data_IF_614052257798
#
_entry.id   IF_614052257798
#
_cell.length_a   1.000
_cell.length_b   1.000
_cell.length_c   1.000
_cell.angle_alpha   90.00
_cell.angle_beta   90.00
_cell.angle_gamma   90.00
#
_symmetry.space_group_name_H-M   'P 1'
#
loop_
_entity.id
_entity.type
_entity.pdbx_description
1 polymer ?
#
# COMPACT_ATOMS: atom_id res chain seq x y z
N UNK A 1 -59.40 51.85 61.61
CA UNK A 1 -58.31 51.96 62.22
C UNK A 1 -56.88 52.11 60.91
N UNK A 2 -57.07 53.81 60.67
CA UNK A 2 -55.38 54.81 60.28
C UNK A 2 -54.35 53.71 60.71
N UNK A 3 -52.98 54.21 60.17
CA UNK A 3 -52.65 55.19 59.19
C UNK A 3 -51.73 54.99 58.46
N UNK A 4 -51.40 56.11 57.83
CA UNK A 4 -50.60 56.60 56.97
C UNK A 4 -49.47 55.96 56.50
N UNK A 5 -48.83 56.59 55.24
CA UNK A 5 -47.22 56.74 54.90
C UNK A 5 -47.61 56.32 53.67
N UNK A 6 -46.99 57.18 52.50
CA UNK A 6 -46.02 58.38 52.05
C UNK A 6 -45.03 58.15 51.40
N UNK A 7 -45.20 59.64 50.69
CA UNK A 7 -44.24 59.38 49.52
C UNK A 7 -44.54 59.42 48.23
N UNK A 8 -44.48 60.83 47.69
CA UNK A 8 -44.47 60.84 46.03
C UNK A 8 -43.12 61.03 45.02
N UNK A 9 -43.40 60.19 43.85
CA UNK A 9 -42.92 61.44 42.70
C UNK A 9 -42.48 60.50 41.48
N UNK A 10 -42.89 60.76 40.73
CA UNK A 10 -42.19 61.12 39.27
C UNK A 10 -41.46 60.10 38.68
N UNK A 11 -41.33 59.68 37.41
CA UNK A 11 -41.39 59.89 36.08
C UNK A 11 -41.00 58.31 35.48
N UNK A 12 -41.32 58.18 34.43
CA UNK A 12 -41.02 57.90 32.84
C UNK A 12 -40.01 56.54 32.93
N UNK A 13 -40.67 55.73 31.72
CA UNK A 13 -40.17 54.58 31.38
C UNK A 13 -39.16 55.00 30.20
N UNK A 14 -38.39 53.94 29.95
CA UNK A 14 -38.38 53.43 29.09
C UNK A 14 -38.03 51.96 28.80
N UNK A 15 -38.33 51.04 28.02
CA UNK A 15 -38.17 50.01 26.96
C UNK A 15 -37.20 49.00 27.00
N UNK A 16 -37.45 48.48 26.30
CA UNK A 16 -36.66 47.24 25.89
C UNK A 16 -35.38 46.90 26.45
N UNK A 17 -35.05 45.68 26.71
CA UNK A 17 -34.53 44.28 26.31
C UNK A 17 -34.71 43.30 27.08
N UNK A 18 -34.88 42.33 26.77
CA UNK A 18 -35.36 41.11 26.49
C UNK A 18 -33.72 40.35 26.12
N UNK A 19 -33.36 39.35 26.71
CA UNK A 19 -32.75 38.25 26.43
C UNK A 19 -31.34 38.89 25.71
N UNK A 20 -30.50 38.39 26.15
CA UNK A 20 -29.12 38.23 25.74
C UNK A 20 -28.48 36.73 26.28
N UNK A 21 -28.80 35.81 26.14
CA UNK A 21 -28.07 34.81 26.59
C UNK A 21 -27.89 34.03 24.49
N UNK A 22 -26.83 33.64 24.85
CA UNK A 22 -25.95 32.41 23.49
C UNK A 22 -26.01 33.36 22.20
N UNK A 23 -24.86 34.56 21.92
CA UNK A 23 -24.37 34.02 21.09
C UNK A 23 -22.93 33.34 20.75
N UNK A 24 -22.59 32.24 21.07
CA UNK A 24 -21.11 31.80 20.73
C UNK A 24 -21.77 30.45 19.75
N UNK A 25 -22.36 30.71 18.61
CA UNK A 25 -22.29 29.92 17.73
C UNK A 25 -21.39 30.52 16.97
N UNK A 26 -19.81 30.16 16.52
CA UNK A 26 -19.90 28.68 16.02
C UNK A 26 -18.53 29.11 14.49
N UNK A 27 -17.77 28.94 15.36
CA UNK A 27 -16.15 29.16 14.26
C UNK A 27 -15.32 27.83 14.75
N UNK A 28 -16.04 26.67 14.40
CA UNK A 28 -15.52 25.61 14.53
C UNK A 28 -14.57 25.25 13.30
N UNK A 29 -13.37 25.31 13.52
CA UNK A 29 -12.51 25.21 12.07
C UNK A 29 -13.05 24.13 11.31
N UNK A 30 -13.23 24.54 10.10
CA UNK A 30 -13.63 23.01 9.29
C UNK A 30 -11.97 22.22 9.41
N UNK A 31 -12.06 21.35 10.33
CA UNK A 31 -11.27 20.49 10.10
C UNK A 31 -11.05 19.81 8.92
N UNK A 32 -10.10 20.00 8.36
CA UNK A 32 -9.50 19.47 6.87
C UNK A 32 -8.48 18.23 7.17
N UNK A 33 -9.27 17.04 7.37
CA UNK A 33 -8.93 15.49 7.53
C UNK A 33 -7.63 15.51 6.67
N UNK A 34 -6.26 15.28 7.49
CA UNK A 34 -5.11 15.00 6.64
C UNK A 34 -5.47 14.01 5.95
N UNK A 35 -5.46 13.26 4.97
CA UNK A 35 -5.33 12.49 3.99
C UNK A 35 -4.03 11.75 3.93
N UNK A 36 -3.67 10.93 4.55
CA UNK A 36 -2.18 9.97 4.64
C UNK A 36 -2.03 9.84 3.00
N UNK A 37 -1.17 9.47 1.90
CA UNK A 37 -1.50 8.51 0.82
C UNK A 37 -0.86 7.08 1.74
N UNK A 38 -1.48 5.93 1.06
CA UNK A 38 -1.48 4.69 1.26
C UNK A 38 -2.15 3.97 2.82
N UNK A 39 -2.70 4.49 3.33
CA UNK A 39 -3.41 4.13 4.40
C UNK A 39 -5.17 3.56 4.23
N UNK A 40 -5.51 4.88 3.27
CA UNK A 40 -7.06 4.19 3.03
C UNK A 40 -6.93 2.90 2.06
N UNK A 41 -7.85 1.57 2.51
CA UNK A 41 -8.30 0.99 1.96
C UNK A 41 -8.97 1.02 0.37
N UNK A 42 -8.49 0.20 -0.08
CA UNK A 42 -9.03 0.47 -2.23
C UNK A 42 -10.17 -0.52 -2.33
N UNK A 43 -11.48 -0.29 -3.00
CA UNK A 43 -12.23 -1.22 -3.12
C UNK A 43 -12.07 -1.45 -4.71
N UNK A 44 -12.12 -2.12 -4.81
CA UNK A 44 -12.22 -2.66 -6.74
C UNK A 44 -13.59 -3.60 -6.86
N UNK A 45 -13.45 -2.94 -8.09
CA UNK A 45 -14.59 -4.00 -8.86
C UNK A 45 -14.53 -5.20 -9.48
N UNK A 46 -15.23 -6.32 -10.44
CA UNK A 46 -14.58 -7.22 -11.06
C UNK A 46 -14.22 -6.43 -12.37
N UNK A 47 -12.84 -6.88 -12.43
CA UNK A 47 -12.44 -6.69 -13.78
C UNK A 47 -11.27 -5.00 -13.93
N UNK A 48 -11.04 -4.58 -12.43
CA UNK A 48 -10.24 -2.86 -12.65
C UNK A 48 -8.84 -3.95 -12.28
N UNK A 49 -7.91 -2.55 -13.24
CA UNK A 49 -6.81 -3.03 -12.81
C UNK A 49 -6.54 -3.04 -11.39
N UNK A 50 -5.58 -3.96 -11.52
CA UNK A 50 -4.77 -4.11 -10.16
C UNK A 50 -3.21 -3.92 -10.48
N UNK A 51 -2.65 -2.63 -9.90
CA UNK A 51 -1.25 -2.54 -10.52
C UNK A 51 -0.31 -3.27 -9.27
N UNK A 52 0.45 -4.21 -10.08
CA UNK A 52 1.54 -4.80 -9.36
C UNK A 52 3.12 -3.74 -9.61
N UNK A 53 3.47 -3.64 -8.09
CA UNK A 53 4.72 -2.71 -8.48
C UNK A 53 6.00 -3.21 -8.08
N UNK A 54 7.13 -2.67 -8.21
CA UNK A 54 7.99 -3.84 -7.88
C UNK A 54 9.19 -2.83 -6.77
N UNK A 55 9.71 -3.04 -6.12
CA UNK A 55 10.74 -2.18 -4.78
C UNK A 55 11.97 -2.76 -5.07
N UNK A 56 12.90 -3.29 -4.28
CA UNK A 56 14.12 -3.21 -4.21
C UNK A 56 14.57 -5.11 -4.49
N UNK A 57 15.25 -5.69 -4.34
CA UNK A 57 15.96 -6.33 -4.61
C UNK A 57 17.17 -6.54 -2.99
N UNK A 58 16.76 -7.62 -2.01
CA UNK A 58 17.03 -7.28 -0.74
C UNK A 58 17.75 -8.96 -0.06
N UNK A 59 19.18 -8.94 0.29
CA UNK A 59 19.30 -10.25 0.77
C UNK A 59 19.65 -10.52 2.22
N UNK A 60 19.82 -11.27 2.26
CA UNK A 60 19.87 -11.88 4.27
C UNK A 60 21.37 -11.98 4.60
N UNK A 61 21.79 -11.97 3.49
CA UNK A 61 23.61 -12.23 3.98
C UNK A 61 24.54 -10.67 3.53
N UNK A 62 24.03 -9.99 2.30
CA UNK A 62 24.28 -8.76 2.45
C UNK A 62 23.52 -7.37 3.19
N UNK A 63 24.19 -6.41 3.07
CA UNK A 63 23.30 -5.33 3.97
C UNK A 63 22.69 -4.65 2.58
N UNK A 64 23.49 -4.40 1.10
CA UNK A 64 23.02 -3.63 0.15
C UNK A 64 22.01 -3.85 -0.55
N UNK A 65 21.08 -3.03 -0.67
CA UNK A 65 19.82 -3.46 -1.61
C UNK A 65 20.05 -2.75 -3.13
N UNK A 66 19.77 -3.56 -3.81
CA UNK A 66 19.46 -2.82 -5.49
C UNK A 66 18.04 -2.75 -5.55
N UNK A 67 17.76 -1.85 -6.61
CA UNK A 67 16.68 -1.82 -7.22
C UNK A 67 16.43 -3.01 -8.36
N UNK A 68 15.21 -2.76 -8.58
CA UNK A 68 14.32 -4.16 -9.09
C UNK A 68 15.20 -4.25 -10.81
N UNK A 69 14.78 -3.21 -11.46
CA UNK A 69 15.74 -3.57 -12.88
C UNK A 69 16.95 -3.54 -12.85
N UNK A 70 17.64 -3.57 -11.77
CA UNK A 70 19.38 -3.92 -11.90
C UNK A 70 19.62 -5.26 -12.70
N UNK A 71 18.52 -6.15 -12.11
CA UNK A 71 18.67 -7.39 -12.83
C UNK A 71 17.82 -7.36 -14.56
N UNK A 72 18.39 -8.17 -15.23
CA UNK A 72 17.32 -7.66 -16.73
C UNK A 72 15.73 -8.42 -17.21
N UNK A 73 15.14 -8.25 -15.81
CA UNK A 73 13.42 -8.32 -15.70
C UNK A 73 12.93 -7.64 -17.16
N UNK A 74 11.98 -8.40 -17.12
CA UNK A 74 11.10 -7.48 -18.00
C UNK A 74 10.41 -6.07 -17.83
N UNK A 75 10.73 -4.97 -18.44
CA UNK A 75 10.82 -3.52 -18.21
C UNK A 75 9.46 -3.18 -18.65
N UNK A 76 8.31 -2.20 -18.22
CA UNK A 76 8.11 -1.44 -19.12
C UNK A 76 8.12 -0.65 -19.80
N UNK A 77 7.40 0.31 -20.98
CA UNK A 77 7.82 0.89 -22.25
C UNK A 77 8.32 2.38 -21.21
N UNK A 78 7.58 2.73 -20.19
CA UNK A 78 8.46 3.62 -19.36
C UNK A 78 8.00 3.16 -18.36
N UNK A 79 9.42 3.31 -17.52
CA UNK A 79 9.37 3.25 -15.87
C UNK A 79 9.18 4.65 -14.95
N UNK A 80 8.32 4.41 -14.13
CA UNK A 80 7.63 5.34 -13.65
C UNK A 80 7.79 5.05 -12.26
N UNK A 81 8.66 5.83 -11.23
CA UNK A 81 8.66 5.95 -9.83
C UNK A 81 7.15 6.25 -9.17
N UNK A 82 6.59 5.51 -8.23
CA UNK A 82 5.58 6.00 -7.74
C UNK A 82 5.83 5.68 -6.03
N UNK A 83 5.51 6.35 -5.00
CA UNK A 83 5.73 6.70 -4.02
C UNK A 83 4.36 6.39 -2.80
N UNK A 84 4.25 5.27 -2.18
CA UNK A 84 3.20 4.66 -2.12
C UNK A 84 2.57 4.90 -0.29
N UNK A 85 3.61 5.66 0.42
CA UNK A 85 3.52 6.53 1.71
C UNK A 85 4.83 7.78 2.02
N UNK A 86 4.72 8.53 2.66
CA UNK A 86 5.13 9.54 3.64
C UNK A 86 6.54 8.87 4.24
N UNK A 87 6.89 7.41 4.97
CA UNK A 87 7.77 7.11 5.14
C UNK A 87 8.31 6.51 4.24
N UNK A 88 8.20 5.80 2.63
CA UNK A 88 9.10 5.41 1.80
C UNK A 88 9.62 6.70 1.19
N UNK A 89 9.02 7.97 1.21
CA UNK A 89 9.90 9.29 0.64
C UNK A 89 11.05 9.70 1.51
N UNK A 90 11.14 9.21 3.22
CA UNK A 90 11.77 9.47 3.83
C UNK A 90 12.83 8.73 3.94
N UNK A 91 12.61 7.45 4.14
CA UNK A 91 13.62 6.53 3.45
C UNK A 91 14.03 6.30 2.11
N UNK A 92 13.59 7.38 1.50
CA UNK A 92 14.45 7.07 -0.14
C UNK A 92 13.69 5.58 -1.21
N UNK A 93 13.04 4.99 -0.37
CA UNK A 93 12.62 4.17 -1.34
C UNK A 93 12.12 4.44 -2.48
N UNK A 94 12.62 3.91 -3.95
CA UNK A 94 11.94 3.68 -5.15
C UNK A 94 11.09 2.96 -5.84
N UNK A 95 9.91 2.87 -5.56
CA UNK A 95 9.04 1.75 -6.04
C UNK A 95 8.61 2.37 -7.61
N UNK A 96 8.64 1.11 -7.81
CA UNK A 96 8.55 1.20 -9.86
C UNK A 96 7.12 0.59 -10.21
N UNK A 97 6.95 0.95 -11.40
CA UNK A 97 5.49 0.83 -12.07
C UNK A 97 6.31 -0.88 -12.47
N UNK A 98 5.41 -1.93 -12.81
CA UNK A 98 6.04 -3.46 -12.99
C UNK A 98 5.36 -3.24 -14.90
N UNK A 99 5.20 -4.15 -15.45
CA UNK A 99 4.61 -4.79 -16.99
C UNK A 99 3.55 -5.63 -16.52
N UNK A 100 3.33 -6.39 -14.93
CA UNK A 100 1.76 -7.19 -15.53
C UNK A 100 0.60 -6.32 -15.40
N UNK A 101 -0.23 -7.20 -16.02
CA UNK A 101 -1.40 -6.89 -16.17
C UNK A 101 -2.33 -7.36 -15.36
N UNK A 102 -3.15 -7.22 -13.94
CA UNK A 102 -3.15 -8.07 -13.52
C UNK A 102 -5.19 -7.06 -13.22
N UNK A 103 -5.77 -8.07 -13.66
CA UNK A 103 -7.35 -7.98 -12.91
C UNK A 103 -7.88 -8.13 -12.12
N UNK A 104 -8.87 -7.35 -11.14
CA UNK A 104 -9.09 -8.09 -10.10
C UNK A 104 -10.55 -9.08 -10.31
N UNK A 105 -10.57 -10.19 -9.73
CA UNK A 105 -11.03 -11.63 -10.05
C UNK A 105 -10.83 -12.22 -11.64
N UNK A 106 -10.27 -11.79 -11.85
CA UNK A 106 -10.11 -12.52 -13.49
C UNK A 106 -8.46 -13.10 -13.00
N UNK A 107 -9.11 -14.86 -13.27
CA UNK A 107 -7.95 -15.69 -13.43
C UNK A 107 -7.10 -16.13 -14.41
N UNK A 108 -5.55 -15.77 -14.84
CA UNK A 108 -4.94 -15.83 -15.92
C UNK A 108 -3.70 -16.86 -15.31
N UNK A 109 -4.14 -18.21 -16.51
CA UNK A 109 -3.11 -18.97 -16.52
C UNK A 109 -1.95 -18.91 -17.28
N UNK A 110 -0.52 -18.75 -17.33
CA UNK A 110 0.51 -19.20 -17.97
C UNK A 110 0.89 -17.99 -18.96
N UNK A 111 0.40 -16.93 -18.31
CA UNK A 111 0.57 -15.60 -19.37
C UNK A 111 1.96 -15.65 -19.41
N UNK A 112 2.70 -15.28 -20.47
CA UNK A 112 3.81 -14.95 -20.98
C UNK A 112 4.19 -13.33 -21.48
N UNK A 113 4.73 -12.90 -20.24
CA UNK A 113 5.03 -11.37 -19.95
C UNK A 113 6.20 -10.85 -20.96
N UNK A 114 7.37 -11.28 -21.21
CA UNK A 114 8.03 -11.19 -22.03
C UNK A 114 9.03 -12.15 -22.50
N UNK A 115 9.97 -11.84 -23.84
CA UNK A 115 11.33 -12.92 -23.97
C UNK A 115 12.37 -12.21 -23.76
N UNK A 116 13.61 -12.50 -23.47
CA UNK A 116 14.54 -11.89 -23.14
C UNK A 116 16.04 -13.01 -23.32
N UNK A 117 16.79 -12.46 -23.72
CA UNK A 117 18.07 -13.38 -24.41
C UNK A 117 18.90 -12.91 -23.18
N UNK A 118 19.53 -13.38 -22.07
CA UNK A 118 20.55 -12.99 -21.24
C UNK A 118 22.03 -12.75 -22.14
N UNK A 119 22.45 -12.21 -22.13
CA UNK A 119 24.15 -11.97 -22.35
C UNK A 119 24.91 -12.52 -21.40
N UNK A 120 26.12 -13.04 -21.71
CA UNK A 120 26.80 -13.30 -20.42
C UNK A 120 27.32 -12.42 -19.19
N UNK A 121 27.40 -11.18 -19.31
CA UNK A 121 27.51 -10.43 -18.17
C UNK A 121 26.16 -10.28 -17.55
N UNK A 122 25.41 -10.41 -18.00
CA UNK A 122 23.45 -10.30 -17.46
C UNK A 122 24.05 -12.05 -16.83
N UNK A 123 23.83 -13.22 -17.03
CA UNK A 123 23.82 -14.13 -16.45
C UNK A 123 24.90 -14.18 -15.14
N UNK A 124 26.28 -13.42 -15.10
CA UNK A 124 26.89 -13.16 -13.90
C UNK A 124 26.27 -12.38 -12.90
N UNK A 125 25.74 -11.53 -13.34
CA UNK A 125 24.61 -10.43 -12.30
C UNK A 125 23.69 -11.57 -12.10
N UNK A 126 22.52 -12.65 -12.11
CA UNK A 126 22.13 -12.96 -12.53
C UNK A 126 22.86 -14.63 -10.80
N UNK A 127 23.96 -14.98 -11.66
CA UNK A 127 24.30 -15.46 -10.42
C UNK A 127 24.80 -15.25 -9.07
N UNK A 128 26.16 -13.90 -9.43
CA UNK A 128 25.92 -13.17 -7.90
C UNK A 128 24.89 -12.74 -7.23
N UNK A 129 23.93 -12.41 -7.63
CA UNK A 129 22.44 -12.54 -6.51
C UNK A 129 21.75 -13.78 -6.26
N UNK A 130 21.83 -14.64 -7.06
CA UNK A 130 21.38 -15.98 -6.54
C UNK A 130 22.55 -16.49 -5.17
N UNK A 131 23.90 -16.38 -5.40
CA UNK A 131 24.82 -16.59 -4.28
C UNK A 131 24.48 -15.60 -2.94
N UNK A 132 24.35 -14.82 -3.57
CA UNK A 132 23.78 -14.03 -1.94
C UNK A 132 22.65 -14.05 -1.73
N UNK A 133 21.70 -14.71 -2.29
CA UNK A 133 20.54 -15.11 -1.73
C UNK A 133 19.59 -13.79 -1.77
N UNK A 134 19.74 -12.98 -2.67
CA UNK A 134 18.92 -12.10 -3.23
C UNK A 134 17.40 -12.03 -3.17
N UNK A 135 16.63 -11.72 -2.83
CA UNK A 135 14.80 -11.67 -2.72
C UNK A 135 14.46 -10.58 -3.61
N UNK A 136 13.25 -10.96 -4.14
CA UNK A 136 12.29 -9.91 -4.89
C UNK A 136 11.60 -9.45 -4.13
N UNK A 137 11.27 -8.10 -3.88
CA UNK A 137 10.32 -7.65 -2.95
C UNK A 137 9.32 -6.81 -4.01
N UNK A 138 7.93 -7.27 -4.39
CA UNK A 138 7.19 -6.93 -4.62
C UNK A 138 6.07 -6.50 -4.03
N UNK A 139 5.06 -5.42 -4.24
CA UNK A 139 3.94 -4.63 -3.61
C UNK A 139 2.78 -4.25 -4.36
N UNK A 140 1.44 -4.48 -4.12
CA UNK A 140 0.25 -4.82 -4.71
C UNK A 140 -0.77 -4.32 -3.45
N UNK A 141 -1.54 -3.28 -3.53
CA UNK A 141 -2.40 -2.65 -3.10
C UNK A 141 -1.93 -2.22 -1.61
N UNK A 142 -0.44 -1.95 -1.94
CA UNK A 142 0.21 -1.54 -0.48
C UNK A 142 1.07 -2.82 0.60
N UNK A 143 0.33 -3.95 -0.25
CA UNK A 143 0.58 -5.14 0.56
C UNK A 143 2.36 -5.70 0.14
N UNK A 144 3.04 -6.65 0.66
CA UNK A 144 4.35 -6.83 0.09
C UNK A 144 4.19 -8.13 -0.32
N UNK A 145 5.07 -8.97 -0.88
CA UNK A 145 4.50 -10.13 -2.26
C UNK A 145 4.98 -11.25 -0.09
N UNK A 146 4.60 -12.56 -0.51
CA UNK A 146 4.90 -13.14 0.57
C UNK A 146 5.09 -14.73 0.35
N UNK A 147 5.85 -14.86 -0.33
CA UNK A 147 6.43 -16.39 -0.38
C UNK A 147 5.48 -17.57 0.75
N UNK A 148 4.76 -18.23 0.73
CA UNK A 148 4.38 -19.37 1.77
C UNK A 148 5.44 -20.62 1.17
N UNK A 149 6.10 -20.86 2.37
CA UNK A 149 6.56 -22.18 2.73
C UNK A 149 6.40 -23.31 3.23
N UNK A 150 6.30 -24.32 3.36
CA UNK A 150 6.61 -25.41 3.91
C UNK A 150 8.25 -26.38 4.85
N UNK A 151 7.78 -26.12 6.18
CA UNK A 151 8.63 -26.60 6.96
C UNK A 151 8.97 -28.06 7.22
N UNK A 152 9.69 -28.73 7.26
CA UNK A 152 10.13 -29.92 7.92
C UNK A 152 9.03 -30.50 8.79
N UNK A 153 8.50 -29.90 9.82
CA UNK A 153 7.53 -30.01 11.00
C UNK A 153 6.18 -30.37 10.13
N UNK A 154 5.96 -29.38 8.84
CA UNK A 154 4.51 -29.40 8.31
C UNK A 154 4.02 -28.15 8.56
N UNK A 155 4.55 -27.73 9.34
CA UNK A 155 3.83 -25.90 9.59
C UNK A 155 4.08 -25.23 8.67
N UNK A 156 3.77 -24.23 7.94
CA UNK A 156 3.71 -22.82 6.72
C UNK A 156 4.39 -21.71 7.92
N UNK A 157 4.86 -21.14 6.82
CA UNK A 157 5.86 -19.56 7.44
C UNK A 157 5.67 -19.47 5.74
N UNK A 158 5.77 -17.75 6.34
CA UNK A 158 5.74 -16.82 4.92
C UNK A 158 6.97 -15.98 5.39
N UNK A 159 7.51 -15.94 4.13
CA UNK A 159 8.79 -14.87 4.00
C UNK A 159 8.63 -13.78 2.79
N UNK A 160 9.31 -12.42 3.56
CA UNK A 160 8.66 -11.69 2.34
C UNK A 160 9.74 -11.93 1.27
N UNK A 161 8.57 -11.31 -0.25
CA UNK A 161 8.96 -11.57 -1.13
C UNK A 161 9.70 -12.96 -1.52
N UNK A 162 10.53 -13.30 -2.69
CA UNK A 162 10.76 -14.45 -3.39
C UNK A 162 12.26 -14.65 -3.90
N UNK A 163 12.81 -15.48 -4.21
CA UNK A 163 14.59 -15.59 -4.57
C UNK A 163 14.79 -15.44 -5.50
N UNK A 164 15.76 -14.99 -6.30
CA UNK A 164 15.70 -14.67 -7.59
C UNK A 164 16.26 -15.52 -7.98
N UNK A 165 16.38 -16.42 -7.38
CA UNK A 165 16.87 -18.08 -7.95
C UNK A 165 17.45 -19.05 -6.70
N UNK A 166 17.81 -20.26 -7.46
CA UNK A 166 18.63 -21.44 -6.52
C UNK A 166 19.53 -21.70 -7.13
N UNK A 167 20.45 -22.61 -6.42
CA UNK A 167 21.68 -23.06 -6.65
C UNK A 167 21.21 -24.88 -6.20
N UNK A 168 21.19 -25.93 -7.50
CA UNK A 168 21.15 -26.83 -6.95
C UNK A 168 21.69 -28.02 -7.71
N UNK A 169 22.51 -29.59 -7.52
CA UNK A 169 23.59 -29.48 -8.13
C UNK A 169 24.70 -28.68 -9.00
N UNK A 170 25.33 -27.76 -8.16
CA UNK A 170 26.41 -27.00 -8.47
C UNK A 170 25.45 -26.52 -10.32
N UNK A 171 24.07 -26.22 -10.44
CA UNK A 171 23.99 -25.43 -11.58
C UNK A 171 22.89 -24.35 -10.78
N UNK A 172 22.59 -23.35 -11.54
CA UNK A 172 21.64 -21.90 -11.35
C UNK A 172 20.60 -22.26 -11.57
N UNK A 173 19.76 -22.00 -11.22
CA UNK A 173 18.51 -21.69 -11.36
C UNK A 173 17.73 -20.57 -11.27
N UNK A 174 17.30 -19.70 -12.50
CA UNK A 174 16.70 -18.67 -12.13
C UNK A 174 14.62 -18.66 -12.18
N UNK A 175 14.43 -17.83 -10.51
CA UNK A 175 12.97 -18.20 -10.82
C UNK A 175 12.20 -17.09 -11.79
N UNK A 176 11.95 -17.75 -13.09
CA UNK A 176 11.13 -16.59 -13.81
C UNK A 176 9.68 -16.95 -13.91
N UNK A 177 9.64 -17.91 -13.26
CA UNK A 177 7.74 -18.24 -13.24
C UNK A 177 7.52 -18.05 -12.18
N UNK A 178 6.39 -17.60 -11.95
CA UNK A 178 5.96 -16.67 -10.44
C UNK A 178 4.17 -17.21 -10.53
N UNK A 179 3.85 -17.35 -9.57
CA UNK A 179 2.30 -17.73 -9.32
C UNK A 179 2.00 -16.52 -7.95
N UNK A 180 0.95 -15.87 -8.83
CA UNK A 180 0.53 -14.83 -7.79
C UNK A 180 -0.85 -15.66 -7.08
N UNK A 181 -1.13 -15.53 -5.88
CA UNK A 181 -2.24 -15.22 -5.59
C UNK A 181 -2.86 -14.59 -4.49
N UNK A 182 -4.01 -13.75 -5.20
CA UNK A 182 -4.46 -12.56 -4.71
C UNK A 182 -5.50 -12.72 -3.72
N UNK A 183 -5.17 -12.61 -2.40
CA UNK A 183 -6.54 -12.70 -1.35
C UNK A 183 -7.45 -11.36 -1.29
N UNK A 184 -8.55 -11.60 -1.38
CA UNK A 184 -9.35 -10.68 -0.97
C UNK A 184 -11.10 -10.74 -0.28
N UNK A 185 -11.38 -9.53 0.62
CA UNK A 185 -12.62 -9.48 0.99
C UNK A 185 -13.80 -9.11 0.74
N UNK A 186 -14.77 -9.11 1.02
CA UNK A 186 -16.26 -8.72 0.84
C UNK A 186 -16.97 -8.66 1.61
N UNK A 187 -17.08 -7.32 1.84
CA UNK A 187 -18.75 -6.96 2.76
C UNK A 187 -19.34 -5.95 2.63
N UNK A 188 -20.89 -6.68 1.75
CA UNK A 188 -21.82 -5.27 1.59
C UNK A 188 -22.24 -4.83 1.97
N UNK A 189 -22.14 -4.89 3.62
CA UNK A 189 -22.75 -4.58 4.83
C UNK A 189 -21.94 -3.28 5.23
N UNK A 190 -20.63 -3.04 4.63
CA UNK A 190 -19.28 -2.02 4.97
C UNK A 190 -19.09 -1.36 4.18
N UNK A 191 -18.81 -2.34 3.09
CA UNK A 191 -18.49 -1.32 1.81
C UNK A 191 -18.80 -2.37 0.53
N UNK A 192 -18.77 -1.23 -0.56
CA UNK A 192 -19.18 -2.44 -2.09
C UNK A 192 -17.80 -2.80 -2.67
N UNK A 193 -17.74 -3.80 -3.40
CA UNK A 193 -16.83 -4.42 -3.95
C UNK A 193 -15.62 -5.40 -3.50
N UNK A 194 -14.73 -5.58 -3.61
CA UNK A 194 -13.73 -6.00 -3.35
C UNK A 194 -12.17 -5.72 -2.57
N UNK A 195 -12.14 -6.14 -1.70
CA UNK A 195 -10.48 -4.98 -0.96
C UNK A 195 -9.15 -6.32 -0.64
N UNK A 196 -8.44 -5.95 -1.24
CA UNK A 196 -7.22 -7.00 -1.21
C UNK A 196 -6.52 -7.26 0.14
N UNK A 197 -6.63 -8.17 0.60
CA UNK A 197 -6.01 -8.51 1.87
C UNK A 197 -4.66 -9.44 2.37
N UNK A 198 -4.08 -9.62 1.03
CA UNK A 198 -3.50 -10.47 0.58
C UNK A 198 -2.53 -10.54 -0.60
N UNK A 199 -1.16 -11.40 -0.25
CA UNK A 199 -0.60 -11.56 -2.04
C UNK A 199 0.32 -12.12 -1.28
N UNK A 200 0.27 -13.57 -2.22
CA UNK A 200 1.30 -14.76 -2.10
C UNK A 200 2.11 -15.40 -3.53
#
# INVERSE_FOLDING_TARGET
>A
MEPRGGGASGRARPASSAVLRLAVLGAAPLARGLYLPGFSPVEYQTGDPVDLKVNKLTSVKTQLPYSYYTLPYCRPDKIQASVENLGETLMGDVIENSPYQIQMLKNESCKLLCEQKLSEPEKDKFRSMIEDEYLVNWILDNLPAATRYRRPSGAFTYMDGFLVGLIQRSHYFIHNHVTLDIQYHQNPEAFEGYRIVGFE
#
